data_IF_401269164254
#
_entry.id   IF_401269164254
#
_cell.length_a   1.000
_cell.length_b   1.000
_cell.length_c   1.000
_cell.angle_alpha   90.00
_cell.angle_beta   90.00
_cell.angle_gamma   90.00
#
_symmetry.space_group_name_H-M   'P 1'
#
loop_
_entity.id
_entity.type
_entity.pdbx_description
1 polymer ?
#
# COMPACT_ATOMS: atom_id res chain seq x y z
N UNK A 1 29.61 -38.53 -30.02
CA UNK A 1 30.71 -37.86 -29.22
C UNK A 1 30.23 -36.37 -29.63
N UNK A 2 29.85 -35.41 -28.99
CA UNK A 2 29.48 -34.37 -28.70
C UNK A 2 29.96 -33.41 -27.56
N UNK A 3 31.29 -32.79 -28.15
CA UNK A 3 31.87 -31.97 -26.98
C UNK A 3 31.31 -31.47 -25.65
N UNK A 4 31.10 -31.40 -24.65
CA UNK A 4 31.22 -30.51 -23.63
C UNK A 4 32.42 -29.30 -23.72
N UNK A 5 31.67 -28.24 -23.93
CA UNK A 5 32.58 -27.19 -23.27
C UNK A 5 32.11 -25.93 -21.92
N UNK A 6 33.27 -26.46 -21.22
CA UNK A 6 33.07 -26.27 -20.15
C UNK A 6 33.17 -24.50 -20.24
N UNK A 7 31.36 -23.74 -19.70
CA UNK A 7 31.78 -22.52 -19.50
C UNK A 7 32.23 -22.46 -17.95
N UNK A 8 33.25 -21.87 -17.85
CA UNK A 8 33.71 -21.24 -16.98
C UNK A 8 32.95 -19.81 -16.39
N UNK A 9 32.10 -20.03 -15.50
CA UNK A 9 31.37 -18.89 -15.05
C UNK A 9 32.24 -18.52 -13.79
N UNK A 10 32.94 -17.38 -13.92
CA UNK A 10 33.67 -16.93 -13.26
C UNK A 10 32.87 -15.78 -12.17
N UNK A 11 32.86 -16.25 -11.03
CA UNK A 11 32.17 -15.68 -10.07
C UNK A 11 32.96 -13.70 -9.51
N UNK A 12 32.76 -12.92 -9.80
CA UNK A 12 32.93 -12.03 -9.83
C UNK A 12 31.89 -11.21 -8.70
N UNK A 13 32.39 -11.36 -7.44
CA UNK A 13 31.93 -10.70 -6.36
C UNK A 13 32.25 -9.10 -6.16
N UNK A 14 30.72 -8.49 -7.07
CA UNK A 14 30.81 -6.90 -6.93
C UNK A 14 30.40 -6.68 -5.52
N UNK A 15 31.06 -6.50 -4.46
CA UNK A 15 30.40 -5.74 -3.20
C UNK A 15 30.47 -3.82 -3.62
N UNK A 16 29.62 -3.80 -4.28
CA UNK A 16 28.95 -2.01 -4.22
C UNK A 16 28.66 -1.64 -2.89
N UNK A 17 29.06 -1.27 -2.24
CA UNK A 17 28.68 -0.38 -0.96
C UNK A 17 28.31 0.90 -1.65
N UNK A 18 27.20 0.58 -2.15
CA UNK A 18 25.89 1.85 -2.26
C UNK A 18 25.14 2.29 -1.12
N UNK A 19 25.96 3.30 -0.34
CA UNK A 19 25.55 3.98 0.17
C UNK A 19 25.08 5.08 -0.28
N UNK A 20 24.37 5.08 -1.28
CA UNK A 20 22.75 5.64 -1.27
C UNK A 20 22.33 7.11 -0.41
N UNK A 21 23.13 7.97 -0.55
CA UNK A 21 23.09 9.00 0.01
C UNK A 21 21.76 9.89 -0.56
N UNK A 22 20.43 9.91 0.00
CA UNK A 22 19.26 10.64 -1.01
C UNK A 22 19.32 11.72 -0.21
N UNK A 23 19.76 13.07 -0.07
CA UNK A 23 19.02 13.82 0.54
C UNK A 23 18.15 14.63 -0.55
N UNK A 24 16.63 14.44 -0.17
CA UNK A 24 15.84 15.16 -0.38
C UNK A 24 14.95 16.31 0.35
N UNK A 25 15.25 17.70 0.15
CA UNK A 25 15.13 18.93 0.91
C UNK A 25 13.68 18.69 1.63
N UNK A 26 12.95 18.82 2.94
CA UNK A 26 11.89 19.39 3.69
C UNK A 26 11.38 20.77 2.32
N UNK A 27 10.45 20.40 1.50
CA UNK A 27 9.57 21.08 2.13
C UNK A 27 8.29 21.23 3.09
N UNK A 28 8.28 22.15 3.99
CA UNK A 28 7.75 21.97 5.56
C UNK A 28 6.68 21.63 5.22
N UNK A 29 5.93 21.88 4.09
CA UNK A 29 4.48 21.29 3.90
C UNK A 29 3.47 20.26 3.66
N UNK A 30 4.62 18.90 3.69
CA UNK A 30 3.87 17.60 3.85
C UNK A 30 3.20 17.11 5.47
N UNK A 31 2.35 17.21 5.70
CA UNK A 31 1.68 16.83 7.07
C UNK A 31 1.70 15.54 7.42
N UNK A 32 2.18 14.62 6.67
CA UNK A 32 2.41 13.21 6.88
C UNK A 32 4.24 13.00 6.40
N UNK A 33 5.47 12.86 7.45
CA UNK A 33 6.40 12.09 7.05
C UNK A 33 6.50 10.43 7.07
N UNK A 34 6.42 9.77 5.96
CA UNK A 34 6.30 8.55 6.21
C UNK A 34 7.91 8.18 7.17
N UNK A 35 8.08 7.15 7.75
CA UNK A 35 9.08 6.65 8.55
C UNK A 35 10.04 6.26 7.96
N UNK A 36 11.23 7.05 8.24
CA UNK A 36 12.45 6.19 7.35
C UNK A 36 12.44 4.85 7.47
N UNK A 37 12.32 3.76 6.40
CA UNK A 37 12.65 2.85 6.04
C UNK A 37 13.12 2.00 7.33
N UNK A 38 12.41 1.30 8.29
CA UNK A 38 13.06 0.34 9.37
C UNK A 38 13.77 -0.94 9.12
N UNK A 39 14.75 -0.81 9.21
CA UNK A 39 15.99 -1.83 8.94
C UNK A 39 16.20 -2.88 10.10
N UNK A 40 14.68 -3.20 10.79
CA UNK A 40 15.16 -4.53 11.41
C UNK A 40 13.94 -5.18 11.78
N UNK A 41 13.85 -6.49 11.80
CA UNK A 41 12.33 -8.16 11.41
C UNK A 41 12.36 -7.65 12.92
N UNK A 42 11.26 -6.63 13.63
CA UNK A 42 10.58 -7.08 14.65
C UNK A 42 9.39 -6.24 14.16
N UNK A 43 8.35 -7.38 13.84
CA UNK A 43 7.04 -7.03 13.31
C UNK A 43 6.53 -6.11 14.40
N UNK A 44 6.41 -4.51 14.34
CA UNK A 44 5.54 -3.76 15.33
C UNK A 44 4.23 -4.34 14.78
N UNK A 45 3.05 -5.01 15.99
CA UNK A 45 2.06 -6.08 15.72
C UNK A 45 1.44 -5.20 14.34
N UNK A 46 0.75 -5.64 13.78
CA UNK A 46 -0.74 -4.71 12.84
C UNK A 46 -1.65 -5.10 13.97
N UNK A 47 -2.11 -3.56 14.22
CA UNK A 47 -3.52 -3.35 15.39
C UNK A 47 -4.90 -4.06 14.77
N UNK A 48 -5.03 -3.27 13.51
CA UNK A 48 -6.36 -3.78 12.75
C UNK A 48 -5.91 -4.12 11.12
N UNK A 49 -6.65 -5.12 10.95
CA UNK A 49 -6.70 -5.75 9.47
C UNK A 49 -8.12 -5.39 8.83
N UNK A 50 -8.56 -4.93 7.63
CA UNK A 50 -9.62 -4.55 6.54
C UNK A 50 -9.38 -5.26 5.76
N UNK A 51 -10.61 -6.73 5.35
CA UNK A 51 -10.97 -7.44 4.51
C UNK A 51 -11.27 -6.03 3.02
N UNK A 52 -10.37 -6.51 2.31
CA UNK A 52 -10.50 -5.57 0.73
C UNK A 52 -10.82 -6.62 -0.45
N UNK A 53 -12.13 -6.43 -0.87
CA UNK A 53 -12.48 -6.72 -2.05
C UNK A 53 -13.33 -5.93 -3.28
N UNK A 54 -14.05 -6.51 -3.93
CA UNK A 54 -14.06 -5.62 -5.31
C UNK A 54 -15.36 -6.36 -5.73
N UNK A 55 -16.38 -5.39 -5.85
CA UNK A 55 -17.75 -5.59 -6.38
C UNK A 55 -18.17 -4.48 -7.27
N UNK A 56 -19.44 -4.99 -7.74
CA UNK A 56 -20.04 -3.57 -8.76
C UNK A 56 -20.54 -2.89 -7.58
N UNK A 57 -21.10 -1.55 -7.61
CA UNK A 57 -21.87 -0.91 -7.00
C UNK A 57 -23.01 -1.34 -6.99
N UNK A 58 -23.81 -1.05 -5.97
CA UNK A 58 -25.15 -1.32 -5.23
C UNK A 58 -26.04 0.12 -5.36
N UNK A 59 -25.52 1.58 -5.81
CA UNK A 59 -26.32 2.48 -5.90
C UNK A 59 -26.89 2.55 -6.78
N UNK A 60 -28.23 2.44 -7.30
CA UNK A 60 -29.65 2.35 -8.04
C UNK A 60 -29.20 3.28 -9.05
N UNK A 61 -29.24 2.56 -10.44
CA UNK A 61 -29.02 3.53 -11.53
C UNK A 61 -27.59 3.68 -11.63
N UNK A 62 -26.50 3.17 -11.11
CA UNK A 62 -25.05 3.54 -10.97
C UNK A 62 -24.50 1.90 -11.46
N UNK A 63 -23.25 2.18 -12.47
CA UNK A 63 -22.11 1.22 -12.53
C UNK A 63 -20.68 1.32 -12.47
N UNK A 64 -20.02 0.45 -12.37
CA UNK A 64 -18.50 0.64 -11.82
C UNK A 64 -18.30 -0.29 -11.20
N UNK A 65 -17.11 -0.73 -10.78
CA UNK A 65 -16.51 -1.44 -9.61
C UNK A 65 -16.37 -0.69 -8.55
N UNK A 66 -16.20 -0.83 -7.09
CA UNK A 66 -16.10 -0.51 -6.02
C UNK A 66 -15.53 -0.95 -4.93
N UNK A 67 -14.35 -0.73 -4.74
CA UNK A 67 -13.93 -1.24 -3.07
C UNK A 67 -15.04 -1.50 -2.16
N UNK A 68 -14.89 -2.74 -1.75
CA UNK A 68 -16.17 -3.13 -0.43
C UNK A 68 -14.46 -3.31 0.76
N UNK A 69 -15.09 -2.79 1.80
CA UNK A 69 -13.58 -2.69 2.69
C UNK A 69 -14.89 -3.09 4.42
N UNK A 70 -14.88 -4.28 4.97
CA UNK A 70 -14.93 -5.32 5.63
C UNK A 70 -16.85 -5.40 5.15
N UNK A 71 -16.98 -5.60 3.80
CA UNK A 71 -18.23 -5.40 2.87
C UNK A 71 -19.12 -4.27 3.08
N UNK A 72 -18.76 -3.07 3.24
CA UNK A 72 -19.20 -2.05 3.58
C UNK A 72 -19.18 -0.94 2.01
N UNK A 73 -19.84 -1.12 1.08
CA UNK A 73 -19.10 -0.51 -0.36
C UNK A 73 -18.54 1.05 -0.09
N UNK A 74 -17.53 1.40 -0.52
CA UNK A 74 -16.70 2.60 -0.09
C UNK A 74 -16.81 3.37 1.07
N UNK A 75 -16.99 2.72 2.31
CA UNK A 75 -16.67 3.58 3.59
C UNK A 75 -16.07 4.65 3.18
N UNK A 76 -16.26 6.02 4.78
CA UNK A 76 -14.87 6.86 4.82
C UNK A 76 -14.58 5.52 6.10
N UNK A 77 -13.12 5.40 6.14
CA UNK A 77 -12.46 4.76 6.68
C UNK A 77 -11.70 5.67 8.24
N UNK A 78 -11.71 5.22 9.31
CA UNK A 78 -11.18 6.26 10.45
C UNK A 78 -9.84 4.99 10.80
N UNK A 79 -8.91 5.94 10.95
CA UNK A 79 -7.60 5.25 11.26
C UNK A 79 -7.08 6.20 12.42
N UNK A 80 -6.73 5.16 13.67
CA UNK A 80 -6.46 6.04 15.08
C UNK A 80 -4.50 5.70 14.97
N UNK A 81 -4.10 6.96 15.14
CA UNK A 81 -2.59 7.47 15.02
C UNK A 81 -2.16 7.10 15.84
N UNK A 82 -0.67 6.36 15.44
CA UNK A 82 0.07 5.64 16.70
C UNK A 82 0.14 3.88 15.95
N UNK A 83 -0.68 3.27 15.71
CA UNK A 83 -0.90 2.15 15.31
C UNK A 83 -0.32 1.72 13.39
N UNK A 84 -0.48 0.71 13.42
CA UNK A 84 -0.28 0.14 12.21
C UNK A 84 -1.62 -0.92 11.87
N UNK A 85 -1.78 -0.57 10.35
CA UNK A 85 -3.23 -1.07 9.44
C UNK A 85 -2.60 -2.28 8.51
N UNK A 86 -3.08 -3.08 8.68
CA UNK A 86 -3.55 -4.12 7.59
C UNK A 86 -4.08 -3.93 6.64
N UNK A 87 -4.44 -3.85 5.20
CA UNK A 87 -5.93 -4.15 4.24
C UNK A 87 -5.13 -5.53 3.29
N UNK A 88 -6.07 -6.46 3.69
CA UNK A 88 -6.26 -7.78 3.35
C UNK A 88 -6.68 -7.60 1.62
N UNK A 89 -5.75 -7.97 1.12
CA UNK A 89 -5.99 -7.97 -0.75
C UNK A 89 -6.30 -9.04 -1.07
N UNK A 90 -6.28 -10.65 -0.45
CA UNK A 90 -6.30 -11.97 -1.01
C UNK A 90 -6.86 -12.32 -2.13
N UNK A 91 -8.08 -11.49 -2.05
CA UNK A 91 -9.45 -11.99 -2.92
C UNK A 91 -9.35 -11.34 -4.34
N UNK A 92 -9.21 -12.49 -5.32
CA UNK A 92 -8.95 -12.32 -6.39
C UNK A 92 -9.72 -10.99 -6.82
N UNK A 93 -10.73 -10.63 -6.70
CA UNK A 93 -11.61 -9.58 -7.91
C UNK A 93 -10.76 -8.28 -7.17
N UNK A 94 -9.50 -8.11 -6.67
CA UNK A 94 -8.73 -7.02 -6.68
C UNK A 94 -7.56 -7.30 -7.39
N UNK A 95 -7.20 -8.51 -8.24
CA UNK A 95 -6.22 -8.31 -9.01
C UNK A 95 -5.97 -7.93 -10.03
N UNK A 96 -7.21 -6.84 -10.41
CA UNK A 96 -6.42 -5.76 -11.54
C UNK A 96 -7.05 -4.62 -11.22
N UNK A 97 -7.19 -4.31 -10.11
CA UNK A 97 -7.54 -2.91 -9.07
C UNK A 97 -6.57 -3.05 -8.12
N UNK A 98 -5.29 -2.35 -8.45
CA UNK A 98 -4.50 -2.20 -7.64
C UNK A 98 -4.50 -0.62 -6.32
N UNK A 99 -4.68 -1.21 -5.33
CA UNK A 99 -4.89 -0.49 -4.31
C UNK A 99 -4.15 0.37 -3.49
N UNK A 100 -4.16 1.69 -3.08
CA UNK A 100 -3.49 2.70 -3.00
C UNK A 100 -4.33 3.22 -1.74
N UNK A 101 -3.48 4.28 -0.82
CA UNK A 101 -3.38 5.20 -0.02
C UNK A 101 -2.35 6.41 -0.27
N UNK A 102 -3.34 7.69 -0.38
CA UNK A 102 -2.48 8.56 -0.48
C UNK A 102 -3.12 9.57 0.09
N UNK A 103 -2.45 11.26 -0.20
CA UNK A 103 -2.46 12.66 0.46
C UNK A 103 -3.53 13.49 -0.67
N UNK A 104 -3.74 12.88 -1.72
CA UNK A 104 -4.96 13.42 -2.72
C UNK A 104 -5.90 12.82 -3.18
N UNK A 105 -6.91 12.94 -3.41
CA UNK A 105 -8.00 12.17 -4.28
C UNK A 105 -7.59 11.42 -5.48
N UNK A 106 -7.42 10.10 -6.25
CA UNK A 106 -7.25 9.34 -6.75
C UNK A 106 -5.55 10.11 -7.65
N UNK A 107 -4.46 10.93 -6.95
CA UNK A 107 -3.41 11.06 -7.56
C UNK A 107 -2.58 11.31 -6.05
N UNK A 108 -1.38 11.91 -6.20
CA UNK A 108 -0.90 11.99 -5.33
C UNK A 108 0.39 11.60 -4.82
N UNK A 109 1.11 11.52 -3.18
CA UNK A 109 1.93 10.48 -2.70
C UNK A 109 1.14 10.00 -2.37
N UNK A 110 1.95 8.38 -3.00
CA UNK A 110 0.93 7.31 -1.83
C UNK A 110 2.24 6.82 -0.82
N UNK A 111 0.95 6.54 0.03
CA UNK A 111 1.77 5.87 1.51
C UNK A 111 1.16 4.32 2.00
N UNK A 112 2.41 3.73 2.58
CA UNK A 112 1.96 2.35 2.62
C UNK A 112 2.95 1.45 1.78
N UNK A 113 3.07 0.21 1.88
CA UNK A 113 3.70 -1.15 1.72
C UNK A 113 2.74 -2.14 0.76
N UNK A 114 3.10 -2.43 -0.03
CA UNK A 114 2.07 -3.81 -0.88
C UNK A 114 3.39 -5.30 -0.28
N UNK A 115 2.60 -5.68 0.32
CA UNK A 115 3.33 -7.31 0.65
C UNK A 115 2.78 -8.68 -0.28
N UNK A 116 3.42 -9.10 -0.70
CA UNK A 116 2.77 -10.27 -2.05
C UNK A 116 2.12 -9.83 -3.19
N UNK A 117 1.31 -10.61 -3.48
CA UNK A 117 0.79 -10.32 -5.34
C UNK A 117 -0.65 -9.87 -4.87
N UNK A 118 -1.84 -8.67 -4.93
CA UNK A 118 -2.30 -8.33 -4.78
C UNK A 118 -3.42 -9.14 -5.74
N UNK A 119 -4.70 -9.73 -4.95
CA UNK A 119 -5.44 -10.57 -5.85
C UNK A 119 -4.92 -12.04 -5.44
N UNK A 120 -4.25 -12.56 -4.42
CA UNK A 120 -3.65 -13.68 -4.47
C UNK A 120 -3.32 -13.66 -2.50
N UNK A 121 -3.50 -15.14 -2.47
CA UNK A 121 -3.47 -15.44 -0.77
C UNK A 121 -2.42 -14.93 0.40
N UNK A 122 -2.41 -13.96 0.74
CA UNK A 122 -1.74 -13.26 1.55
C UNK A 122 -0.70 -11.81 1.07
N UNK A 123 -1.73 -11.77 0.32
CA UNK A 123 -1.15 -9.98 0.10
C UNK A 123 -1.75 -9.00 0.98
N UNK A 124 -1.24 -8.10 1.19
CA UNK A 124 -1.37 -7.24 2.11
C UNK A 124 -1.14 -5.95 1.79
N UNK A 125 -1.88 -5.06 1.91
CA UNK A 125 -1.19 -3.54 1.69
C UNK A 125 -0.97 -3.25 3.46
N UNK A 126 0.39 -2.46 3.72
CA UNK A 126 0.21 -2.17 5.25
C UNK A 126 0.47 -0.61 5.16
N UNK A 127 -0.35 -0.07 6.03
CA UNK A 127 -0.25 1.62 6.40
C UNK A 127 0.16 1.75 7.57
N UNK A 128 1.45 2.06 7.96
CA UNK A 128 1.83 2.85 9.26
C UNK A 128 1.44 4.39 9.91
N UNK A 129 0.54 4.50 10.57
CA UNK A 129 0.20 5.82 11.37
C UNK A 129 1.02 5.59 12.43
N UNK A 130 1.96 5.51 12.94
CA UNK A 130 2.67 5.13 14.26
C UNK A 130 3.23 6.81 14.45
N UNK A 131 3.71 7.25 13.58
CA UNK A 131 4.89 8.55 13.69
C UNK A 131 3.67 9.72 12.81
N UNK A 132 2.09 9.22 12.51
CA UNK A 132 1.47 9.78 11.96
C UNK A 132 0.63 11.88 12.84
N UNK A 133 0.39 12.48 12.08
CA UNK A 133 -0.20 13.66 12.60
C UNK A 133 -2.16 13.22 12.84
N UNK A 134 -3.20 13.72 13.84
CA UNK A 134 -4.34 13.06 14.03
C UNK A 134 -4.85 14.54 13.16
N UNK A 135 -6.17 14.27 12.49
CA UNK A 135 -6.46 15.72 11.39
C UNK A 135 -6.14 15.44 9.77
N UNK A 136 -5.82 14.38 9.53
CA UNK A 136 -5.38 14.27 7.93
C UNK A 136 -6.38 13.44 7.58
N UNK A 137 -6.64 14.08 6.37
CA UNK A 137 -7.58 13.50 5.33
C UNK A 137 -6.39 12.13 4.26
N UNK A 138 -6.49 11.65 4.15
CA UNK A 138 -5.94 10.19 2.61
C UNK A 138 -7.44 10.06 2.18
N UNK A 139 -6.97 9.21 1.61
CA UNK A 139 -7.96 8.94 0.22
C UNK A 139 -7.81 7.37 -0.03
N UNK A 140 -8.12 6.51 0.59
CA UNK A 140 -7.96 4.76 -0.25
C UNK A 140 -8.70 5.03 -1.52
N UNK A 141 -7.74 4.54 -2.94
CA UNK A 141 -8.14 4.78 -4.37
C UNK A 141 -7.36 3.43 -4.91
N UNK A 142 -8.04 3.35 -6.25
CA UNK A 142 -7.74 2.44 -7.23
C UNK A 142 -6.92 3.09 -8.23
N UNK A 143 -5.35 2.55 -8.70
CA UNK A 143 -4.62 3.15 -9.44
C UNK A 143 -4.88 2.59 -10.97
N UNK A 144 -6.01 2.02 -11.17
CA UNK A 144 -6.25 1.65 -12.64
C UNK A 144 -7.32 2.27 -12.90
N UNK A 145 -8.41 2.52 -11.72
CA UNK A 145 -9.91 3.12 -12.30
C UNK A 145 -10.56 3.98 -11.25
N UNK A 146 -10.64 4.90 -11.60
CA UNK A 146 -11.36 6.08 -10.83
C UNK A 146 -12.87 6.03 -10.59
N UNK A 147 -13.23 6.66 -9.06
CA UNK A 147 -14.45 6.30 -8.19
C UNK A 147 -14.15 5.05 -7.46
N UNK A 148 -13.23 4.25 -7.44
CA UNK A 148 -13.08 3.17 -6.60
C UNK A 148 -12.59 2.84 -5.01
N UNK A 149 -12.74 4.40 -4.29
CA UNK A 149 -12.46 4.79 -3.57
C UNK A 149 -13.07 5.91 -2.66
N UNK A 150 -12.83 6.34 -1.50
CA UNK A 150 -12.82 6.97 -0.52
C UNK A 150 -11.90 7.78 0.71
N UNK A 151 -12.43 8.78 0.83
CA UNK A 151 -11.70 9.31 2.48
C UNK A 151 -10.98 8.11 3.56
N UNK A 152 -10.14 8.45 3.85
CA UNK A 152 -9.33 7.84 5.02
C UNK A 152 -8.89 9.06 5.98
N UNK A 153 -9.57 8.63 7.28
CA UNK A 153 -9.32 9.70 8.32
C UNK A 153 -8.35 9.63 8.79
N UNK A 154 -7.50 10.61 9.44
CA UNK A 154 -6.50 9.95 10.84
C UNK A 154 -6.68 10.55 12.14
N UNK A 155 -7.46 10.09 12.76
CA UNK A 155 -7.75 10.31 14.08
C UNK A 155 -7.24 10.36 15.62
N UNK A 156 -7.33 10.60 16.70
CA UNK A 156 -6.47 10.37 17.95
C UNK A 156 -6.90 8.79 18.39
#
# INVERSE_FOLDING_TARGET
MNTFKKVTLLFALFVIAACGGGGGGMGSDDPYTPPSTPTNPGMTAIDKTFAITVAQTQAYGASGNKYYVDNEENPAITIEVGKRYAFDLSDSSTSTHPFRISNASESGMTYGELVGTQGTPGAVYIFDATNANAGITLYYWCNAHSGMGNTMMLTN
#
